data_IF_089819809316
#
_entry.id   IF_089819809316
#
_cell.length_a   1.000
_cell.length_b   1.000
_cell.length_c   1.000
_cell.angle_alpha   90.00
_cell.angle_beta   90.00
_cell.angle_gamma   90.00
#
_symmetry.space_group_name_H-M   'P 1'
#
loop_
_entity.id
_entity.type
_entity.pdbx_description
1 polymer ?
#
# COMPACT_ATOMS: atom_id res chain seq x y z
N UNK A 1 -24.74 20.70 -0.29
CA UNK A 1 -24.03 19.90 0.39
C UNK A 1 -23.45 19.01 -0.62
N UNK A 2 -22.17 18.12 -0.25
CA UNK A 2 -21.74 17.01 -1.03
C UNK A 2 -22.61 16.06 -1.60
N UNK A 3 -23.27 15.74 -2.79
CA UNK A 3 -23.82 14.50 -3.64
C UNK A 3 -23.69 13.00 -2.42
N UNK A 4 -22.15 13.18 -1.81
CA UNK A 4 -21.48 11.89 -1.66
C UNK A 4 -22.02 12.03 -0.07
N UNK A 5 -22.19 13.23 0.56
CA UNK A 5 -22.49 13.09 2.01
C UNK A 5 -23.65 13.18 2.27
N UNK A 6 -24.32 13.50 1.18
CA UNK A 6 -25.86 13.32 1.08
C UNK A 6 -26.50 11.92 1.20
N UNK A 7 -25.45 11.11 0.48
CA UNK A 7 -26.02 9.77 0.66
C UNK A 7 -25.24 8.84 1.84
N UNK A 8 -23.89 9.01 1.73
CA UNK A 8 -23.83 8.54 3.12
C UNK A 8 -24.95 8.64 3.94
N UNK A 9 -25.33 10.19 4.46
CA UNK A 9 -26.12 10.37 5.41
C UNK A 9 -27.75 9.80 5.82
N UNK A 10 -27.86 9.17 4.28
CA UNK A 10 -29.22 7.99 4.21
C UNK A 10 -29.08 7.06 4.16
N UNK A 11 -27.52 6.37 4.55
CA UNK A 11 -27.53 4.91 4.54
C UNK A 11 -28.52 4.67 6.36
N UNK A 12 -28.95 3.39 5.72
CA UNK A 12 -29.45 2.89 7.48
C UNK A 12 -28.47 2.63 7.99
N UNK A 13 -27.55 1.88 7.79
CA UNK A 13 -25.78 1.02 8.11
C UNK A 13 -24.94 1.84 7.51
N UNK A 14 -24.10 2.24 8.17
CA UNK A 14 -22.89 2.36 7.17
C UNK A 14 -21.83 1.22 7.52
N UNK A 15 -20.78 0.81 6.39
CA UNK A 15 -20.24 0.29 6.32
C UNK A 15 -18.71 0.50 5.58
N UNK A 16 -17.56 0.67 5.14
CA UNK A 16 -16.30 0.56 4.42
C UNK A 16 -17.11 0.63 3.20
N UNK A 17 -17.45 -0.84 2.77
CA UNK A 17 -17.85 -1.44 1.40
C UNK A 17 -18.95 -0.08 0.86
N UNK A 18 -19.94 0.12 1.71
CA UNK A 18 -20.88 1.46 1.16
C UNK A 18 -20.67 2.66 0.95
N UNK A 19 -19.24 2.72 1.99
CA UNK A 19 -18.72 3.98 1.70
C UNK A 19 -18.05 4.21 0.24
N UNK A 20 -17.07 3.15 -0.36
CA UNK A 20 -16.53 2.83 -1.43
C UNK A 20 -17.60 2.65 -2.68
N UNK A 21 -18.54 2.06 -2.35
CA UNK A 21 -19.64 1.89 -3.45
C UNK A 21 -20.44 3.00 -3.36
N UNK A 22 -20.64 4.14 -2.89
CA UNK A 22 -21.36 5.77 -2.48
C UNK A 22 -20.13 6.16 -3.70
N UNK A 23 -19.14 6.24 -3.26
CA UNK A 23 -17.85 6.95 -3.72
C UNK A 23 -18.10 6.37 -5.68
N UNK A 24 -17.89 5.51 -5.72
CA UNK A 24 -17.53 5.01 -7.02
C UNK A 24 -19.17 5.07 -8.01
N UNK A 25 -20.24 4.97 -7.25
CA UNK A 25 -21.48 5.39 -8.34
C UNK A 25 -21.55 6.50 -8.12
N UNK A 26 -20.48 7.63 -8.03
CA UNK A 26 -20.52 9.35 -8.37
C UNK A 26 -19.56 9.37 -8.91
N UNK A 27 -18.66 8.45 -9.73
CA UNK A 27 -17.83 8.85 -10.63
C UNK A 27 -18.30 8.09 -12.05
N UNK A 28 -18.60 9.45 -12.93
CA UNK A 28 -18.90 9.14 -14.11
C UNK A 28 -18.08 8.51 -15.25
N UNK A 29 -19.01 7.42 -15.86
CA UNK A 29 -18.38 5.79 -16.91
C UNK A 29 -17.49 6.22 -17.33
N UNK A 30 -17.16 7.38 -18.14
CA UNK A 30 -16.25 8.07 -19.44
C UNK A 30 -15.63 8.84 -18.52
N UNK A 31 -15.06 8.76 -17.35
CA UNK A 31 -13.91 9.50 -16.20
C UNK A 31 -13.53 8.38 -15.81
N UNK A 32 -13.74 7.24 -15.59
CA UNK A 32 -13.01 5.77 -14.91
C UNK A 32 -11.76 6.03 -14.98
N UNK A 33 -10.72 6.51 -13.87
CA UNK A 33 -9.88 7.09 -14.50
C UNK A 33 -8.58 6.33 -14.75
N UNK A 34 -7.53 6.08 -16.03
CA UNK A 34 -6.77 5.17 -16.30
C UNK A 34 -5.67 5.47 -15.17
N UNK A 35 -4.81 4.09 -14.95
CA UNK A 35 -3.90 3.86 -13.94
C UNK A 35 -3.07 5.03 -13.62
N UNK A 36 -2.72 5.37 -15.03
CA UNK A 36 -1.29 6.83 -15.24
C UNK A 36 -1.95 8.07 -14.63
N UNK A 37 -3.37 8.43 -14.38
CA UNK A 37 -3.82 9.75 -14.09
C UNK A 37 -3.42 9.45 -12.53
N UNK A 38 -3.22 8.58 -11.85
CA UNK A 38 -3.58 8.52 -10.24
C UNK A 38 -2.38 8.69 -9.85
N UNK A 39 -0.76 8.50 -10.43
CA UNK A 39 0.24 8.72 -10.04
C UNK A 39 0.82 9.77 -9.71
N UNK A 40 0.57 10.75 -9.38
CA UNK A 40 0.98 12.33 -8.69
C UNK A 40 0.65 12.12 -7.34
N UNK A 41 1.89 11.45 -6.57
CA UNK A 41 1.78 11.10 -5.56
C UNK A 41 1.15 11.86 -4.45
N UNK A 42 0.32 11.76 -3.54
CA UNK A 42 0.24 11.80 -2.01
C UNK A 42 -0.08 13.16 -1.86
N UNK A 43 -0.21 13.78 -2.59
CA UNK A 43 -0.66 15.43 -2.41
C UNK A 43 -1.15 15.60 -3.97
N UNK A 44 -2.24 15.00 -3.74
CA UNK A 44 -3.87 15.44 -4.76
C UNK A 44 -4.29 16.41 -3.82
N UNK A 45 -4.67 17.74 -4.11
CA UNK A 45 -5.10 18.77 -3.62
C UNK A 45 -7.19 18.09 -3.80
N UNK A 46 -7.30 18.15 -2.88
CA UNK A 46 -8.59 17.65 -3.26
C UNK A 46 -9.95 18.95 -3.67
N UNK A 47 -9.45 18.98 -4.51
CA UNK A 47 -10.16 20.49 -5.28
C UNK A 47 -11.80 20.51 -6.13
N UNK A 48 -12.41 19.04 -5.67
CA UNK A 48 -13.01 18.42 -6.61
C UNK A 48 -13.89 17.38 -5.90
N UNK A 49 -15.18 17.50 -5.90
CA UNK A 49 -16.06 16.02 -5.93
C UNK A 49 -15.42 14.66 -6.24
N UNK A 50 -14.90 14.85 -7.39
CA UNK A 50 -14.37 13.90 -8.63
C UNK A 50 -13.37 13.18 -7.77
N UNK A 51 -12.81 14.17 -7.65
CA UNK A 51 -11.11 13.81 -7.13
C UNK A 51 -10.79 12.97 -5.56
N UNK A 52 -12.06 13.41 -4.85
CA UNK A 52 -12.65 12.81 -3.74
C UNK A 52 -12.79 11.58 -3.34
N UNK A 53 -14.19 11.07 -4.62
CA UNK A 53 -14.91 10.48 -5.07
C UNK A 53 -13.44 9.08 -5.53
N UNK A 54 -12.42 9.60 -6.70
CA UNK A 54 -11.69 9.35 -7.41
C UNK A 54 -10.60 8.40 -6.22
N UNK A 55 -10.07 9.57 -5.40
CA UNK A 55 -9.89 9.01 -4.05
C UNK A 55 -9.50 7.61 -3.28
N UNK A 56 -11.08 7.73 -3.28
CA UNK A 56 -11.47 6.50 -2.31
C UNK A 56 -11.96 5.09 -3.19
N UNK A 57 -11.92 5.43 -4.02
CA UNK A 57 -12.01 4.14 -5.55
C UNK A 57 -11.06 3.79 -5.48
N UNK A 58 -9.88 4.52 -6.06
CA UNK A 58 -8.50 4.11 -6.10
C UNK A 58 -7.64 3.79 -4.68
N UNK A 59 -7.78 4.13 -3.65
CA UNK A 59 -6.95 3.85 -2.89
C UNK A 59 -7.72 3.45 -1.27
N UNK A 60 -9.31 3.41 -1.25
CA UNK A 60 -9.39 2.89 -0.25
C UNK A 60 -9.22 1.27 0.26
N UNK A 61 -9.58 1.06 -0.36
CA UNK A 61 -9.44 -0.93 -0.65
C UNK A 61 -7.90 -1.12 0.00
N UNK A 62 -6.76 -0.75 -0.51
CA UNK A 62 -5.56 -0.73 -0.35
C UNK A 62 -5.56 -0.40 0.94
N UNK A 63 -5.47 1.05 1.82
CA UNK A 63 -6.03 1.17 3.15
C UNK A 63 -6.78 0.32 4.11
N UNK A 64 -8.04 -0.54 3.54
CA UNK A 64 -8.49 -1.51 4.36
C UNK A 64 -7.33 -2.95 4.82
N UNK A 65 -6.81 -3.28 3.35
CA UNK A 65 -5.80 -4.47 2.77
C UNK A 65 -5.07 -4.21 4.47
N UNK A 66 -4.20 -3.07 4.50
CA UNK A 66 -3.16 -2.87 5.36
C UNK A 66 -3.27 -2.73 6.90
N UNK A 67 -4.77 -2.44 6.80
CA UNK A 67 -4.99 -2.17 8.09
C UNK A 67 -5.38 -3.56 8.85
N UNK A 68 -6.19 -4.40 8.16
CA UNK A 68 -6.84 -5.48 8.31
C UNK A 68 -5.50 -6.67 8.29
N UNK A 69 -4.12 -6.54 8.45
CA UNK A 69 -2.99 -7.30 8.79
C UNK A 69 -2.91 -6.86 9.93
N UNK A 70 -3.10 -5.98 10.86
CA UNK A 70 -2.48 -5.06 11.76
C UNK A 70 -3.98 -5.27 12.63
N UNK A 71 -4.67 -5.02 12.55
CA UNK A 71 -6.15 -4.94 13.37
C UNK A 71 -6.19 -6.21 14.12
N UNK A 72 -6.00 -7.16 13.78
CA UNK A 72 -5.85 -8.72 14.48
C UNK A 72 -4.72 -8.73 15.30
N UNK A 73 -3.58 -7.87 15.17
CA UNK A 73 -2.65 -8.50 16.15
C UNK A 73 -3.03 -7.55 17.60
N UNK A 74 -3.95 -6.79 17.02
CA UNK A 74 -3.99 -5.35 18.55
C UNK A 74 -5.26 -6.39 19.62
N UNK A 75 -4.96 -6.30 20.81
CA UNK A 75 -5.13 -6.69 22.18
C UNK A 75 -6.34 -6.11 22.46
N UNK A 76 -7.23 -5.83 21.95
CA UNK A 76 -8.69 -5.20 21.45
C UNK A 76 -9.31 -5.25 22.61
N UNK A 77 -9.56 -6.51 23.27
CA UNK A 77 -10.23 -7.36 24.34
C UNK A 77 -9.87 -6.91 25.64
N UNK A 78 -8.33 -6.43 25.92
CA UNK A 78 -7.67 -5.88 27.20
C UNK A 78 -8.56 -4.29 26.94
N UNK A 79 -9.04 -4.03 25.86
CA UNK A 79 -9.75 -2.67 25.87
C UNK A 79 -11.12 -2.37 26.51
N UNK A 80 -11.75 -3.74 26.48
CA UNK A 80 -13.17 -3.78 26.40
C UNK A 80 -14.25 -2.92 27.85
N UNK A 81 -13.27 -2.98 28.71
CA UNK A 81 -13.41 -2.48 30.32
C UNK A 81 -13.15 -0.59 30.15
N UNK A 82 -12.07 -0.57 29.38
CA UNK A 82 -11.36 0.78 29.29
C UNK A 82 -11.87 1.63 28.06
N UNK A 83 -12.29 1.04 27.30
CA UNK A 83 -12.82 1.81 25.96
C UNK A 83 -11.49 2.14 25.02
N UNK A 84 -11.44 2.87 23.72
CA UNK A 84 -10.26 3.08 23.29
C UNK A 84 -10.68 4.95 22.43
N UNK A 85 -9.47 5.45 22.22
CA UNK A 85 -9.02 6.78 21.87
C UNK A 85 -8.52 6.36 20.42
N UNK A 86 -9.74 7.15 19.14
CA UNK A 86 -9.13 6.84 17.65
C UNK A 86 -8.57 7.94 17.44
N UNK A 87 -7.18 7.79 16.67
CA UNK A 87 -6.81 9.17 16.14
C UNK A 87 -6.03 8.66 14.78
N UNK A 88 -6.64 9.40 13.75
CA UNK A 88 -6.76 8.88 12.14
C UNK A 88 -5.86 10.30 11.96
N UNK A 89 -4.74 9.83 11.66
CA UNK A 89 -3.95 11.26 10.68
C UNK A 89 -3.32 10.99 9.44
N UNK A 90 -5.11 11.77 8.93
CA UNK A 90 -5.20 11.81 7.46
C UNK A 90 -4.84 10.65 6.68
N UNK A 91 -5.42 9.69 6.73
CA UNK A 91 -5.47 8.45 5.99
C UNK A 91 -6.72 8.40 4.72
N UNK A 92 -7.02 9.85 4.78
CA UNK A 92 -7.78 10.13 3.33
C UNK A 92 -9.39 9.84 4.08
N UNK A 93 -9.96 10.83 4.11
CA UNK A 93 -11.86 11.22 4.21
C UNK A 93 -12.10 10.33 5.38
N UNK A 94 -11.44 9.93 6.61
CA UNK A 94 -11.66 8.73 7.54
C UNK A 94 -11.97 7.32 7.24
N UNK A 95 -11.02 6.90 6.15
CA UNK A 95 -10.73 5.60 5.66
C UNK A 95 -10.47 4.78 6.88
N UNK A 96 -9.14 4.97 7.81
CA UNK A 96 -9.06 4.04 8.70
C UNK A 96 -9.80 4.31 10.02
N UNK A 97 -9.87 5.37 9.93
CA UNK A 97 -11.60 5.26 11.14
C UNK A 97 -12.41 4.79 10.31
N UNK A 98 -13.07 4.57 9.54
CA UNK A 98 -14.33 3.46 9.11
C UNK A 98 -13.65 2.02 8.80
N UNK A 99 -12.72 1.77 8.93
CA UNK A 99 -12.16 0.15 8.61
C UNK A 99 -11.94 -0.14 10.02
N UNK A 100 -11.51 0.36 10.72
CA UNK A 100 -11.63 0.02 12.02
C UNK A 100 -12.30 0.23 12.71
N UNK A 101 -13.84 0.75 12.93
CA UNK A 101 -14.80 0.79 13.46
C UNK A 101 -15.52 -0.54 12.87
N UNK A 102 -16.11 -0.34 11.56
CA UNK A 102 -16.48 -1.86 11.01
C UNK A 102 -15.36 -3.38 11.76
N UNK A 103 -14.38 -2.51 11.93
CA UNK A 103 -13.05 -4.17 12.63
C UNK A 103 -13.97 -4.45 13.44
N UNK A 104 -13.78 -3.45 14.60
CA UNK A 104 -14.79 -3.63 16.14
C UNK A 104 -15.90 -4.24 16.49
N UNK A 105 -16.80 -3.78 15.25
CA UNK A 105 -18.21 -3.76 15.58
C UNK A 105 -18.59 -5.75 14.89
N UNK A 106 -17.60 -6.27 13.92
CA UNK A 106 -17.26 -7.84 13.76
C UNK A 106 -16.72 -8.09 14.77
N UNK A 107 -16.45 -8.36 15.87
CA UNK A 107 -15.85 -9.11 16.99
C UNK A 107 -17.05 -9.14 18.22
N UNK A 108 -16.49 -10.43 18.40
CA UNK A 108 -17.78 -11.40 19.78
C UNK A 108 -17.69 -10.35 21.36
N UNK A 109 -16.83 -9.19 21.00
CA UNK A 109 -16.81 -8.36 22.20
C UNK A 109 -17.00 -6.96 21.82
N UNK A 110 -17.55 -6.26 22.34
CA UNK A 110 -17.64 -4.84 22.33
C UNK A 110 -16.51 -3.92 22.67
N UNK A 111 -15.76 -2.79 22.17
CA UNK A 111 -15.46 -1.81 22.78
C UNK A 111 -15.57 -0.42 22.70
N UNK A 112 -15.91 0.07 23.55
CA UNK A 112 -16.44 1.49 23.59
C UNK A 112 -15.27 2.59 23.16
N UNK A 113 -15.90 3.06 22.18
CA UNK A 113 -15.20 4.55 21.70
C UNK A 113 -15.29 5.59 22.15
N UNK A 114 -14.29 5.94 23.19
CA UNK A 114 -14.45 7.14 23.86
C UNK A 114 -14.36 8.51 23.07
N UNK A 115 -13.19 8.63 22.00
CA UNK A 115 -12.98 9.58 21.61
C UNK A 115 -12.18 9.73 19.89
N UNK A 116 -12.73 10.13 19.23
CA UNK A 116 -12.27 9.88 18.03
C UNK A 116 -11.28 11.78 17.61
N UNK A 117 -10.12 11.40 17.24
CA UNK A 117 -9.41 12.68 16.75
C UNK A 117 -9.44 12.35 14.72
N UNK A 118 -9.71 13.41 14.38
CA UNK A 118 -9.40 13.35 13.24
C UNK A 118 -9.05 14.31 12.07
N UNK A 119 -7.84 13.99 11.57
CA UNK A 119 -6.86 15.02 10.79
C UNK A 119 -6.57 14.99 9.37
N UNK A 120 -6.72 15.71 9.09
CA UNK A 120 -6.45 16.21 7.48
C UNK A 120 -5.69 17.14 7.00
N UNK A 121 -4.92 17.19 5.88
CA UNK A 121 -5.02 18.28 5.35
C UNK A 121 -5.35 19.29 4.72
N UNK A 122 -6.59 19.11 4.00
CA UNK A 122 -7.56 20.17 3.52
C UNK A 122 -8.87 19.36 4.15
N UNK A 123 -9.59 20.92 4.52
CA UNK A 123 -11.39 20.93 5.13
C UNK A 123 -12.19 20.21 4.23
N UNK A 124 -12.67 19.86 2.53
CA UNK A 124 -13.18 19.28 2.03
C UNK A 124 -13.11 17.80 2.76
N UNK A 125 -11.34 16.95 2.52
CA UNK A 125 -11.51 16.10 2.93
C UNK A 125 -11.52 15.39 4.42
N UNK A 126 -11.77 16.46 5.60
CA UNK A 126 -11.59 16.99 6.74
C UNK A 126 -13.20 16.71 6.75
N UNK A 127 -14.32 17.40 6.29
CA UNK A 127 -15.49 17.60 6.33
C UNK A 127 -16.40 15.50 5.85
N UNK A 128 -15.73 15.17 5.07
CA UNK A 128 -16.47 13.67 4.79
C UNK A 128 -15.82 12.67 5.95
N UNK A 129 -14.79 12.90 6.02
CA UNK A 129 -14.16 12.27 7.44
C UNK A 129 -15.08 12.07 8.58
N UNK A 130 -15.43 13.29 8.89
CA UNK A 130 -16.43 13.43 10.04
C UNK A 130 -18.11 13.31 9.50
N UNK A 131 -18.46 14.09 8.94
CA UNK A 131 -19.53 12.78 8.03
C UNK A 131 -19.54 11.35 8.15
N UNK A 132 -18.67 10.82 7.77
CA UNK A 132 -18.28 9.58 7.48
C UNK A 132 -18.38 8.68 9.03
N UNK A 133 -17.53 9.19 9.93
CA UNK A 133 -17.77 8.85 11.35
C UNK A 133 -18.92 9.55 12.21
N UNK A 134 -19.59 10.54 12.27
CA UNK A 134 -20.70 10.90 12.83
C UNK A 134 -21.42 10.04 12.27
N UNK A 135 -21.41 8.98 11.25
CA UNK A 135 -22.77 8.10 10.68
C UNK A 135 -22.64 6.48 11.65
N UNK A 136 -21.68 6.61 12.20
CA UNK A 136 -21.08 5.25 12.76
C UNK A 136 -21.75 5.07 14.23
N UNK A 137 -22.36 6.24 14.33
CA UNK A 137 -23.83 6.00 15.57
C UNK A 137 -23.09 5.69 16.86
N UNK A 138 -21.44 6.40 17.38
CA UNK A 138 -20.76 6.36 18.43
C UNK A 138 -21.57 7.12 19.85
N UNK A 139 -21.07 6.07 20.52
CA UNK A 139 -21.80 7.15 22.13
C UNK A 139 -21.77 8.22 22.28
N UNK A 140 -23.06 8.94 22.67
CA UNK A 140 -22.93 10.18 22.99
C UNK A 140 -22.03 10.84 23.37
N UNK A 141 -21.32 10.19 23.91
CA UNK A 141 -19.98 10.74 25.33
C UNK A 141 -18.54 10.72 24.53
N UNK A 142 -19.12 10.15 22.97
CA UNK A 142 -17.67 10.17 22.40
C UNK A 142 -17.61 11.49 22.02
N UNK A 143 -16.22 12.20 22.06
CA UNK A 143 -15.76 13.26 22.03
C UNK A 143 -15.13 13.31 19.98
N UNK A 144 -15.61 13.52 19.53
CA UNK A 144 -15.15 13.77 18.01
C UNK A 144 -14.78 15.29 17.44
N UNK A 145 -13.25 14.72 17.43
CA UNK A 145 -12.45 16.62 17.20
C UNK A 145 -11.97 16.14 15.76
N UNK A 146 -12.34 17.20 14.89
CA UNK A 146 -12.12 17.37 13.28
C UNK A 146 -11.11 18.41 13.30
N UNK A 147 -9.90 18.29 12.74
CA UNK A 147 -8.76 19.31 12.91
C UNK A 147 -8.22 19.44 11.55
N UNK A 148 -7.67 20.37 10.81
CA UNK A 148 -7.31 20.53 9.29
C UNK A 148 -5.61 20.47 10.32
N UNK A 149 -4.90 19.91 9.19
CA UNK A 149 -3.54 19.65 9.70
C UNK A 149 -2.79 21.34 9.79
N UNK A 150 -2.64 21.91 10.35
CA UNK A 150 -2.23 23.72 10.81
C UNK A 150 -1.64 23.11 12.18
N UNK A 151 0.19 23.47 12.57
CA UNK A 151 0.85 23.64 13.66
C UNK A 151 0.26 23.96 15.06
N UNK A 152 -0.93 25.06 14.62
CA UNK A 152 -1.39 25.35 16.05
C UNK A 152 -2.64 25.06 16.49
N UNK A 153 -3.28 24.09 16.06
CA UNK A 153 -4.10 23.33 16.52
C UNK A 153 -3.84 22.18 17.48
N UNK A 154 -2.48 21.17 16.96
CA UNK A 154 -2.17 20.03 16.63
C UNK A 154 -2.30 19.88 18.76
N UNK A 155 -2.22 21.08 19.47
CA UNK A 155 -2.20 20.92 21.19
C UNK A 155 -3.52 20.43 21.64
N UNK A 156 -4.95 21.06 20.35
CA UNK A 156 -6.32 20.59 20.94
C UNK A 156 -6.46 18.90 20.85
N UNK A 157 -5.41 18.47 20.15
CA UNK A 157 -6.19 16.86 19.92
C UNK A 157 -5.62 16.16 21.03
N UNK A 158 -4.70 16.64 22.28
CA UNK A 158 -4.54 15.99 23.78
C UNK A 158 -4.65 16.11 24.66
N UNK A 159 -6.40 17.48 24.40
CA UNK A 159 -7.36 17.88 25.21
C UNK A 159 -8.46 17.19 25.43
N UNK A 160 -8.98 17.00 27.01
CA UNK A 160 -10.56 16.68 27.23
C UNK A 160 -10.31 15.18 27.04
N UNK A 161 -9.02 14.48 26.92
CA UNK A 161 -8.44 13.03 26.83
C UNK A 161 -9.01 12.16 28.17
N UNK A 162 -9.97 10.91 27.76
CA UNK A 162 -10.23 10.40 29.35
C UNK A 162 -9.25 9.44 29.83
N UNK A 163 -8.99 9.42 31.17
CA UNK A 163 -7.62 9.37 31.91
C UNK A 163 -7.54 7.54 31.51
N UNK A 164 -6.29 7.09 31.48
CA UNK A 164 -5.58 5.52 31.49
C UNK A 164 -6.68 4.88 29.84
N UNK A 165 -7.39 5.46 29.39
CA UNK A 165 -7.95 5.03 27.80
C UNK A 165 -7.00 4.93 26.79
N UNK A 166 -6.62 3.74 26.71
CA UNK A 166 -5.75 3.14 25.65
C UNK A 166 -5.81 4.55 23.92
N UNK A 167 -4.85 4.24 23.62
CA UNK A 167 -4.69 5.23 22.03
C UNK A 167 -4.29 4.54 20.76
N UNK A 168 -5.11 4.62 19.55
CA UNK A 168 -4.98 4.05 18.70
C UNK A 168 -4.68 4.83 17.52
N UNK A 169 -3.36 4.95 17.35
CA UNK A 169 -2.92 6.09 16.16
C UNK A 169 -2.76 5.39 14.63
N UNK A 170 -3.89 5.88 13.84
CA UNK A 170 -3.63 5.07 12.62
C UNK A 170 -2.83 6.34 11.62
N UNK A 171 -1.75 6.07 11.27
CA UNK A 171 -0.76 6.40 10.32
C UNK A 171 -1.21 6.34 8.60
N UNK A 172 -1.29 7.25 7.99
CA UNK A 172 -1.49 6.48 5.87
C UNK A 172 0.03 6.77 5.95
N UNK A 173 -0.12 7.05 4.36
CA UNK A 173 1.10 7.85 3.89
C UNK A 173 1.27 9.07 4.11
N UNK A 174 0.91 9.52 4.93
CA UNK A 174 1.04 11.26 5.93
C UNK A 174 2.68 11.73 5.99
N UNK A 175 3.07 10.52 6.81
CA UNK A 175 4.76 10.45 7.13
C UNK A 175 5.83 10.10 5.89
N UNK A 176 5.47 9.88 4.53
CA UNK A 176 6.02 10.74 3.45
C UNK A 176 6.08 12.03 2.75
N UNK A 177 4.74 12.49 3.41
CA UNK A 177 4.71 14.15 3.00
C UNK A 177 6.03 14.72 3.01
N UNK A 178 6.51 15.76 1.90
CA UNK A 178 7.46 16.31 1.84
C UNK A 178 6.97 17.71 2.73
N UNK A 179 7.98 18.06 3.44
CA UNK A 179 7.65 19.04 4.68
C UNK A 179 6.68 18.94 5.57
N UNK A 180 6.52 17.79 5.77
CA UNK A 180 5.75 17.58 7.48
C UNK A 180 6.34 17.58 8.44
N UNK A 181 6.15 18.00 9.50
CA UNK A 181 6.79 18.32 11.03
C UNK A 181 6.54 17.24 11.64
N UNK A 182 7.52 16.19 11.14
CA UNK A 182 7.63 14.97 11.92
C UNK A 182 7.84 14.99 13.88
N UNK A 183 8.62 15.90 14.04
CA UNK A 183 9.09 16.02 15.52
C UNK A 183 7.59 16.40 16.16
N UNK A 184 6.69 17.43 15.35
CA UNK A 184 5.85 17.78 16.30
C UNK A 184 4.71 17.16 16.26
N UNK A 185 4.82 15.78 15.41
CA UNK A 185 3.66 14.93 15.03
C UNK A 185 4.11 14.22 16.19
N UNK A 186 5.26 13.80 16.48
CA UNK A 186 6.04 12.59 17.83
C UNK A 186 5.66 13.39 19.00
N UNK A 187 5.83 14.20 18.82
CA UNK A 187 5.88 15.36 20.53
C UNK A 187 4.38 15.00 20.74
N UNK A 188 3.06 15.24 19.95
CA UNK A 188 1.84 15.08 19.71
C UNK A 188 1.61 13.71 20.45
N UNK A 189 2.16 12.63 19.81
CA UNK A 189 2.04 11.34 19.87
C UNK A 189 2.07 11.01 21.24
N UNK A 190 3.65 11.42 21.81
CA UNK A 190 3.93 11.62 23.28
C UNK A 190 3.18 11.97 23.99
N UNK A 191 2.91 13.09 23.62
CA UNK A 191 1.76 13.90 24.83
C UNK A 191 0.45 12.78 24.95
N UNK A 192 -0.18 12.26 23.69
CA UNK A 192 -1.81 11.43 24.03
C UNK A 192 -1.12 10.52 24.80
N UNK A 193 -0.12 9.71 24.53
CA UNK A 193 0.36 8.93 25.39
C UNK A 193 0.32 9.21 27.00
N UNK A 194 0.85 9.68 27.73
CA UNK A 194 0.63 10.34 28.87
C UNK A 194 0.36 9.04 29.86
N UNK A 195 1.40 8.29 29.62
CA UNK A 195 1.57 6.90 30.86
C UNK A 195 0.49 6.23 30.14
N UNK A 196 -0.32 6.25 29.07
CA UNK A 196 -1.38 5.47 28.43
C UNK A 196 -0.76 3.99 28.35
N UNK A 197 -1.66 3.40 27.89
CA UNK A 197 -1.33 2.13 26.57
C UNK A 197 -1.38 2.97 25.43
N UNK A 198 -0.52 3.12 23.87
CA UNK A 198 -0.67 3.47 22.69
C UNK A 198 -0.22 2.32 21.72
N UNK A 199 -0.99 2.54 20.65
CA UNK A 199 -0.84 1.55 19.31
C UNK A 199 -0.71 2.54 18.37
N UNK A 200 0.41 2.28 17.76
CA UNK A 200 0.94 2.81 16.59
C UNK A 200 0.98 1.95 15.16
N UNK A 201 -0.05 2.58 14.54
CA UNK A 201 0.00 1.64 12.81
C UNK A 201 0.14 2.85 11.74
N UNK A 202 1.43 2.29 11.08
CA UNK A 202 1.65 3.16 10.19
C UNK A 202 1.46 2.61 8.63
N UNK A 203 0.77 2.45 7.72
CA UNK A 203 0.73 2.01 6.49
C UNK A 203 1.00 2.71 5.61
N UNK A 204 2.01 2.49 5.02
CA UNK A 204 2.86 2.92 3.72
C UNK A 204 3.19 2.13 2.51
N UNK A 205 3.49 2.72 1.39
CA UNK A 205 4.25 2.20 0.00
C UNK A 205 6.15 1.76 0.71
N UNK A 206 6.23 0.54 0.00
CA UNK A 206 7.51 0.45 -0.44
C UNK A 206 8.44 1.04 -1.07
N UNK A 207 8.77 2.58 -0.80
CA UNK A 207 9.53 3.76 -1.31
C UNK A 207 10.86 3.89 -1.34
N UNK A 208 11.45 2.00 -0.82
CA UNK A 208 12.83 2.06 -0.98
C UNK A 208 13.44 2.18 -2.57
N UNK A 209 12.20 2.17 -3.48
CA UNK A 209 13.13 2.63 -4.75
C UNK A 209 13.21 3.69 -5.20
N UNK A 210 12.96 4.83 -4.73
CA UNK A 210 13.19 6.54 -5.03
C UNK A 210 14.11 7.68 -4.24
N UNK A 211 14.64 7.19 -3.49
CA UNK A 211 15.08 8.25 -2.64
C UNK A 211 16.22 7.77 -1.63
N UNK A 212 17.46 8.59 -2.07
CA UNK A 212 18.86 7.78 -0.91
C UNK A 212 18.73 8.21 0.16
N UNK A 213 17.50 7.82 1.21
CA UNK A 213 17.40 8.23 2.54
C UNK A 213 16.50 7.52 3.13
N UNK A 214 17.05 7.14 4.63
CA UNK A 214 15.92 5.71 5.32
C UNK A 214 14.56 6.25 5.49
N UNK A 215 13.58 5.85 4.99
CA UNK A 215 11.78 6.27 4.72
C UNK A 215 11.96 6.86 6.00
N UNK A 216 11.49 8.48 6.49
CA UNK A 216 10.85 8.83 7.44
C UNK A 216 10.27 8.13 8.55
N UNK A 217 9.72 7.43 8.15
CA UNK A 217 8.92 6.26 9.28
C UNK A 217 9.52 5.23 9.79
N UNK A 218 11.06 5.03 9.29
CA UNK A 218 11.93 4.26 10.35
C UNK A 218 12.60 5.26 11.22
N UNK A 219 12.96 6.37 10.94
CA UNK A 219 13.27 7.40 11.96
C UNK A 219 12.48 7.71 12.71
N UNK A 220 11.21 7.87 12.20
CA UNK A 220 9.74 8.08 13.69
C UNK A 220 9.61 7.39 14.41
N UNK A 221 9.84 5.59 14.02
CA UNK A 221 9.89 4.45 14.81
C UNK A 221 11.21 4.88 15.67
N UNK A 222 12.08 4.83 15.01
CA UNK A 222 12.93 4.80 16.22
C UNK A 222 13.76 6.13 17.67
N UNK A 223 12.56 6.94 17.23
CA UNK A 223 12.14 8.40 18.23
C UNK A 223 11.53 7.87 19.30
N UNK A 224 10.75 6.58 19.59
CA UNK A 224 10.03 6.10 20.83
C UNK A 224 10.77 5.36 21.48
N UNK A 225 10.83 5.68 22.73
CA UNK A 225 12.02 4.84 24.17
C UNK A 225 11.00 3.67 24.44
N UNK A 226 12.13 2.48 23.67
CA UNK A 226 11.66 1.26 24.23
C UNK A 226 10.46 0.31 23.26
N UNK A 227 10.12 0.90 21.97
CA UNK A 227 8.65 0.34 21.40
C UNK A 227 8.47 -1.58 21.00
N UNK A 228 7.79 -1.42 21.15
CA UNK A 228 7.50 -2.85 21.22
C UNK A 228 6.77 -3.01 19.62
N UNK A 229 7.57 -3.77 18.77
CA UNK A 229 7.41 -4.37 17.31
C UNK A 229 6.50 -5.03 17.83
N UNK A 230 5.16 -5.29 17.45
CA UNK A 230 4.17 -5.53 17.11
C UNK A 230 4.44 -6.41 16.06
N UNK A 231 4.69 -5.96 14.73
CA UNK A 231 4.46 -6.61 13.48
C UNK A 231 5.68 -5.86 12.67
N UNK A 232 6.18 -6.32 12.15
CA UNK A 232 7.36 -5.64 11.04
C UNK A 232 6.91 -7.11 9.52
N UNK A 233 6.58 -6.76 8.26
CA UNK A 233 6.79 -7.08 7.52
C UNK A 233 8.21 -6.81 6.81
N UNK A 234 8.88 -7.47 6.80
CA UNK A 234 9.95 -7.68 6.01
C UNK A 234 9.69 -7.95 4.64
N UNK A 235 10.36 -7.60 3.39
CA UNK A 235 10.40 -7.41 2.17
C UNK A 235 10.52 -9.22 1.76
N UNK A 236 9.59 -10.46 1.98
CA UNK A 236 9.98 -11.71 2.07
C UNK A 236 8.43 -12.01 1.18
N UNK A 237 8.31 -11.96 -0.11
CA UNK A 237 7.57 -13.00 -0.99
C UNK A 237 6.35 -13.38 -0.39
N UNK A 238 5.22 -12.41 -0.23
CA UNK A 238 4.02 -12.67 -0.05
C UNK A 238 3.07 -11.13 -0.30
N UNK A 239 2.92 -10.72 -1.64
CA UNK A 239 2.54 -9.86 -2.16
C UNK A 239 0.80 -10.30 -1.79
N UNK A 240 0.01 -10.01 -0.71
CA UNK A 240 -1.26 -10.37 -0.47
C UNK A 240 -1.86 -9.65 -1.21
N UNK A 241 -2.72 -10.00 -2.18
CA UNK A 241 -3.86 -9.39 -3.02
C UNK A 241 -5.26 -9.14 -1.97
N UNK A 242 -5.41 -7.89 -2.56
CA UNK A 242 -6.75 -7.23 -1.58
C UNK A 242 -7.61 -6.56 -2.44
N UNK A 243 -9.11 -7.23 -2.65
CA UNK A 243 -10.06 -6.84 -2.86
C UNK A 243 -10.53 -7.14 -4.26
N UNK A 244 -11.95 -6.98 -4.76
CA UNK A 244 -12.52 -7.81 -6.13
C UNK A 244 -12.55 -6.30 -6.92
N UNK A 245 -11.74 -6.96 -8.06
CA UNK A 245 -10.67 -6.07 -9.13
C UNK A 245 -11.53 -5.09 -10.37
N UNK A 246 -11.55 -4.06 -10.09
CA UNK A 246 -11.58 -3.03 -11.48
C UNK A 246 -10.66 -1.81 -11.78
N UNK A 247 -9.95 -1.44 -10.93
CA UNK A 247 -9.37 -0.12 -10.73
C UNK A 247 -7.49 0.30 -10.17
N UNK A 248 -7.12 -0.80 -9.87
CA UNK A 248 -5.67 -0.96 -9.39
C UNK A 248 -4.98 -1.64 -8.92
N UNK A 249 -4.00 -2.34 -9.74
CA UNK A 249 -2.98 -3.56 -9.52
C UNK A 249 -1.85 -3.21 -8.76
N UNK A 250 -2.03 -3.91 -7.30
CA UNK A 250 -0.56 -3.64 -6.76
C UNK A 250 0.38 -2.73 -5.65
N UNK A 251 0.10 -2.32 -4.81
CA UNK A 251 0.79 -1.65 -3.64
C UNK A 251 1.91 -2.19 -3.10
N UNK A 252 3.07 -2.94 -3.62
CA UNK A 252 3.74 -3.37 -2.54
C UNK A 252 4.10 -2.66 -1.56
N UNK A 253 3.10 -2.42 0.14
CA UNK A 253 3.24 -1.79 0.97
C UNK A 253 3.90 -2.69 2.28
N UNK A 254 5.04 -1.93 2.46
CA UNK A 254 5.81 -1.96 3.97
C UNK A 254 4.98 -1.69 5.11
N UNK A 255 3.74 -2.25 5.44
CA UNK A 255 3.66 -2.28 6.74
C UNK A 255 4.04 -2.23 7.83
N UNK A 256 3.89 -1.15 8.66
CA UNK A 256 5.08 -1.31 10.26
C UNK A 256 4.01 -0.54 11.26
N UNK A 257 3.78 -1.56 11.99
CA UNK A 257 2.54 -1.96 13.36
C UNK A 257 3.37 -2.24 14.78
N UNK A 258 3.46 -1.77 15.70
CA UNK A 258 4.08 -1.62 17.16
C UNK A 258 3.27 -0.68 17.71
N UNK A 259 3.44 -1.22 19.27
CA UNK A 259 2.53 -1.34 20.27
C UNK A 259 4.29 0.29 21.11
N UNK A 260 3.62 1.27 21.49
CA UNK A 260 4.35 1.85 22.91
C UNK A 260 3.79 1.57 23.85
N UNK A 261 3.99 0.36 24.32
CA UNK A 261 3.53 0.50 26.11
C UNK A 261 4.95 0.58 26.96
N UNK A 262 4.27 1.10 28.40
CA UNK A 262 4.88 1.11 29.18
C UNK A 262 5.43 -0.43 29.83
N UNK A 263 5.02 -1.10 29.56
CA UNK A 263 5.11 -2.43 30.11
C UNK A 263 4.81 -3.27 28.58
N UNK A 264 5.52 -4.71 28.68
CA UNK A 264 5.67 -5.77 27.73
C UNK A 264 3.97 -5.95 27.61
N UNK A 265 3.24 -5.80 26.04
CA UNK A 265 2.10 -6.58 26.12
C UNK A 265 2.43 -8.00 25.11
N UNK A 266 1.38 -9.09 25.82
CA UNK A 266 1.38 -10.42 25.19
C UNK A 266 0.83 -10.45 24.17
N UNK A 267 2.11 -10.72 22.97
CA UNK A 267 1.05 -10.68 22.03
C UNK A 267 0.79 -12.75 21.45
N UNK A 268 -0.67 -12.55 21.21
CA UNK A 268 -0.86 -13.67 20.90
C UNK A 268 -0.41 -13.54 19.56
N UNK A 269 -0.07 -14.95 19.60
CA UNK A 269 0.43 -15.40 18.26
C UNK A 269 -0.60 -15.57 17.10
N UNK A 270 -0.61 -15.07 15.72
CA UNK A 270 -1.94 -14.66 14.84
C UNK A 270 -1.86 -16.07 14.47
N UNK A 271 -3.52 -16.68 15.19
CA UNK A 271 -4.22 -17.71 14.55
C UNK A 271 -4.19 -17.19 13.30
N UNK A 272 -3.95 -17.80 12.23
CA UNK A 272 -4.52 -17.61 11.06
C UNK A 272 -5.75 -17.45 10.87
N UNK A 273 -6.45 -16.48 10.48
CA UNK A 273 -8.04 -16.33 10.24
C UNK A 273 -8.40 -17.25 10.01
N UNK A 274 -8.98 -18.29 10.31
CA UNK A 274 -9.93 -19.59 10.06
C UNK A 274 -10.42 -18.80 8.29
N UNK A 275 -9.31 -19.79 7.76
CA UNK A 275 -9.49 -19.73 6.31
C UNK A 275 -10.90 -19.75 6.27
N UNK A 276 -12.33 -18.93 5.81
CA UNK A 276 -13.41 -18.80 5.39
C UNK A 276 -13.61 -20.25 4.51
N UNK A 277 -14.00 -21.39 5.47
CA UNK A 277 -14.72 -22.51 4.90
C UNK A 277 -15.27 -22.58 3.47
N UNK A 278 -14.21 -22.83 2.28
CA UNK A 278 -14.91 -22.20 0.82
C UNK A 278 -16.35 -22.29 1.25
N UNK A 279 -16.96 -21.73 1.39
CA UNK A 279 -18.60 -21.74 1.39
C UNK A 279 -19.08 -22.65 0.28
N UNK A 280 -19.46 -24.04 0.74
CA UNK A 280 -19.86 -24.31 -0.87
C UNK A 280 -20.49 -23.89 -1.92
N UNK A 281 -19.96 -23.22 -3.18
CA UNK A 281 -20.83 -22.96 -4.00
C UNK A 281 -22.20 -22.78 -3.82
N UNK A 282 -22.76 -21.69 -3.77
CA UNK A 282 -24.28 -21.57 -4.16
C UNK A 282 -24.82 -22.47 -5.02
N UNK A 283 -25.75 -23.54 -4.89
CA UNK A 283 -26.35 -24.34 -5.79
C UNK A 283 -26.81 -23.25 -7.09
N UNK A 284 -26.23 -23.69 -8.73
CA UNK A 284 -26.55 -23.36 -9.60
C UNK A 284 -27.20 -22.50 -10.03
N UNK A 285 -27.48 -21.55 -9.82
CA UNK A 285 -28.94 -20.33 -10.05
C UNK A 285 -28.45 -19.98 -11.84
N UNK A 286 -29.76 -20.06 -12.34
CA UNK A 286 -29.94 -20.23 -13.93
C UNK A 286 -28.85 -19.26 -14.68
N UNK A 287 -27.92 -19.77 -15.67
CA UNK A 287 -27.32 -19.08 -16.10
C UNK A 287 -28.24 -18.22 -16.98
N UNK A 288 -28.60 -17.07 -17.13
CA UNK A 288 -29.62 -16.14 -17.99
C UNK A 288 -27.83 -15.64 -18.27
N UNK A 289 -27.78 -16.05 -19.60
CA UNK A 289 -26.91 -15.50 -20.92
C UNK A 289 -26.91 -13.79 -20.74
N UNK A 290 -25.99 -12.95 -21.13
CA UNK A 290 -26.28 -11.65 -21.53
C UNK A 290 -26.08 -10.27 -20.76
N UNK A 291 -25.29 -10.22 -20.04
CA UNK A 291 -24.28 -9.28 -18.77
C UNK A 291 -23.28 -9.36 -20.48
N UNK A 292 -22.59 -7.55 -20.41
CA UNK A 292 -21.84 -7.64 -21.47
C UNK A 292 -20.41 -8.02 -21.03
N UNK A 293 -19.53 -8.42 -22.01
CA UNK A 293 -18.32 -9.02 -22.37
C UNK A 293 -17.00 -8.03 -21.25
N UNK A 294 -16.54 -9.15 -20.09
CA UNK A 294 -15.46 -8.69 -19.41
C UNK A 294 -14.39 -7.75 -20.63
N UNK A 295 -14.13 -6.36 -20.02
CA UNK A 295 -13.15 -5.59 -20.58
C UNK A 295 -11.66 -6.44 -21.15
N UNK A 296 -11.58 -6.12 -22.24
CA UNK A 296 -9.92 -7.14 -22.36
C UNK A 296 -8.64 -6.71 -21.23
N UNK A 297 -7.86 -8.11 -20.89
CA UNK A 297 -6.85 -7.38 -19.85
C UNK A 297 -6.22 -6.50 -19.98
N UNK A 298 -5.90 -5.55 -19.33
CA UNK A 298 -4.96 -4.17 -19.96
C UNK A 298 -3.50 -4.73 -19.50
N UNK A 299 -3.23 -4.61 -21.03
CA UNK A 299 -1.64 -4.74 -21.50
C UNK A 299 -0.62 -4.43 -20.00
N UNK A 300 -0.95 -3.10 -19.39
CA UNK A 300 0.22 -2.34 -19.07
C UNK A 300 0.04 -3.53 -17.79
N UNK A 301 -0.65 -4.64 -16.69
CA UNK A 301 -1.02 -5.02 -16.32
C UNK A 301 0.34 -6.16 -16.05
N UNK A 302 0.95 -6.57 -17.35
CA UNK A 302 2.17 -7.54 -17.16
C UNK A 302 3.07 -6.71 -16.67
N UNK A 303 3.79 -5.87 -16.73
CA UNK A 303 4.78 -5.02 -16.12
C UNK A 303 4.83 -5.41 -14.68
N UNK A 304 3.63 -5.30 -13.97
CA UNK A 304 3.53 -5.40 -12.54
C UNK A 304 3.17 -6.40 -12.17
N UNK A 305 2.71 -7.29 -12.78
CA UNK A 305 2.48 -8.92 -12.41
C UNK A 305 4.03 -9.63 -12.68
N UNK A 306 5.06 -9.06 -13.66
CA UNK A 306 6.08 -9.26 -13.84
C UNK A 306 7.67 -8.57 -12.72
N UNK A 307 7.03 -7.46 -12.75
CA UNK A 307 7.71 -6.60 -11.37
C UNK A 307 7.40 -7.29 -9.99
N UNK A 308 6.00 -7.86 -9.58
CA UNK A 308 5.97 -8.36 -8.26
C UNK A 308 6.19 -9.49 -8.29
N UNK A 309 6.66 -10.77 -9.09
CA UNK A 309 6.86 -12.30 -9.48
C UNK A 309 5.70 -13.19 -9.11
N UNK A 310 4.12 -12.65 -9.37
CA UNK A 310 3.44 -13.10 -9.19
C UNK A 310 3.15 -13.93 -10.82
N UNK A 311 4.13 -14.63 -10.93
CA UNK A 311 4.46 -16.22 -11.80
C UNK A 311 2.73 -16.31 -12.34
N UNK A 312 1.73 -16.91 -11.62
CA UNK A 312 0.52 -17.11 -12.26
C UNK A 312 -0.24 -16.56 -13.32
N UNK A 313 -0.45 -15.20 -12.53
CA UNK A 313 -1.06 -14.06 -13.25
C UNK A 313 -0.32 -13.37 -14.12
N UNK A 314 0.73 -13.64 -14.17
CA UNK A 314 1.55 -13.41 -15.56
C UNK A 314 1.39 -14.38 -16.30
N UNK A 315 1.33 -15.54 -15.96
CA UNK A 315 1.51 -16.61 -17.40
C UNK A 315 -0.24 -16.23 -17.68
N UNK A 316 -1.09 -16.15 -16.31
CA UNK A 316 -2.61 -16.16 -17.32
C UNK A 316 -2.82 -14.74 -18.54
N UNK A 317 -1.88 -13.62 -18.37
CA UNK A 317 -2.05 -13.23 -19.38
C UNK A 317 -1.44 -13.04 -20.61
N UNK A 318 0.01 -13.86 -20.31
CA UNK A 318 0.51 -14.04 -21.49
C UNK A 318 -0.34 -15.05 -22.44
N UNK A 319 -1.04 -15.94 -21.70
CA UNK A 319 -1.91 -16.91 -22.00
C UNK A 319 -3.23 -16.30 -23.21
N UNK A 320 -3.78 -15.24 -22.00
CA UNK A 320 -5.04 -14.12 -22.67
C UNK A 320 -4.87 -13.34 -23.96
N UNK A 321 -3.02 -13.11 -24.24
CA UNK A 321 -2.36 -12.97 -25.46
C UNK A 321 -2.33 -11.70 -25.54
N UNK A 322 -1.79 -11.26 -23.96
CA UNK A 322 -1.15 -10.12 -23.73
C UNK A 322 0.21 -10.15 -24.54
N UNK A 323 0.74 -9.09 -25.19
CA UNK A 323 2.21 -8.78 -25.60
C UNK A 323 3.36 -8.85 -24.88
N UNK A 324 3.75 -10.05 -24.55
CA UNK A 324 5.24 -10.02 -23.89
C UNK A 324 6.01 -8.69 -24.37
N UNK A 325 6.51 -8.15 -25.00
CA UNK A 325 7.37 -7.23 -25.47
C UNK A 325 6.52 -6.07 -25.68
N UNK A 326 5.47 -5.59 -24.75
CA UNK A 326 4.93 -4.72 -24.63
C UNK A 326 5.57 -3.58 -24.00
N UNK A 327 5.63 -2.10 -23.99
CA UNK A 327 6.36 -1.40 -23.50
C UNK A 327 5.90 -0.55 -22.70
N UNK A 328 5.97 0.66 -21.50
CA UNK A 328 5.57 1.67 -21.17
C UNK A 328 6.12 2.78 -21.98
N UNK A 329 5.68 3.58 -21.67
CA UNK A 329 6.33 5.19 -21.93
C UNK A 329 7.51 5.42 -21.75
N UNK A 330 8.20 5.01 -20.95
CA UNK A 330 10.07 4.90 -20.56
C UNK A 330 10.65 3.80 -21.39
N UNK A 331 10.39 3.00 -22.45
CA UNK A 331 10.28 1.88 -23.06
C UNK A 331 10.54 0.52 -22.09
N UNK A 332 10.10 0.52 -20.84
CA UNK A 332 10.21 -0.65 -20.04
C UNK A 332 9.49 -1.80 -20.42
N UNK A 333 9.95 -2.75 -20.61
CA UNK A 333 8.95 -4.03 -20.94
C UNK A 333 8.93 -5.15 -19.61
N UNK A 334 7.82 -5.94 -19.48
CA UNK A 334 7.35 -7.08 -18.51
C UNK A 334 9.69 -7.52 -18.29
N UNK A 335 9.90 -8.05 -18.85
CA UNK A 335 11.42 -8.58 -18.52
C UNK A 335 12.42 -7.73 -17.83
N UNK A 336 12.45 -6.01 -18.65
CA UNK A 336 12.96 -5.29 -17.63
C UNK A 336 12.60 -5.11 -16.48
N UNK A 337 11.21 -5.33 -16.03
CA UNK A 337 10.60 -5.30 -14.26
C UNK A 337 11.25 -6.71 -13.50
N UNK A 338 11.19 -7.78 -14.37
CA UNK A 338 11.50 -8.94 -13.97
C UNK A 338 12.57 -9.38 -13.21
N UNK A 339 13.58 -8.31 -14.60
CA UNK A 339 15.01 -8.51 -14.23
C UNK A 339 15.76 -7.23 -12.92
N UNK A 340 15.08 -6.41 -13.25
CA UNK A 340 15.51 -5.06 -12.13
C UNK A 340 15.10 -5.38 -10.53
N UNK A 341 14.26 -6.56 -10.84
CA UNK A 341 13.45 -6.93 -9.33
C UNK A 341 14.37 -8.51 -8.55
N UNK A 342 14.71 -9.20 -9.37
CA UNK A 342 15.26 -10.28 -9.19
C UNK A 342 13.83 -11.49 -9.22
N UNK A 343 12.85 -11.07 -10.02
CA UNK A 343 11.82 -12.46 -10.15
C UNK A 343 12.11 -13.29 -10.85
N UNK A 344 12.92 -14.34 -11.34
CA UNK A 344 13.42 -15.40 -11.83
C UNK A 344 12.75 -16.19 -12.67
N UNK A 345 11.35 -16.54 -11.92
CA UNK A 345 10.13 -17.68 -12.49
C UNK A 345 9.78 -16.83 -13.30
N UNK A 346 9.10 -15.49 -13.05
CA UNK A 346 8.69 -14.48 -14.01
C UNK A 346 9.57 -14.37 -15.19
N UNK A 347 11.57 -14.26 -14.95
CA UNK A 347 11.92 -13.92 -15.79
C UNK A 347 11.82 -15.23 -16.74
N UNK A 348 11.96 -16.20 -16.36
CA UNK A 348 12.12 -17.61 -17.45
C UNK A 348 10.22 -17.66 -18.05
N UNK A 349 9.65 -17.53 -17.28
CA UNK A 349 8.11 -17.73 -17.89
C UNK A 349 8.11 -16.70 -18.95
N UNK A 350 8.48 -15.17 -18.80
CA UNK A 350 8.41 -14.26 -20.06
C UNK A 350 9.89 -15.00 -21.43
N UNK A 351 10.74 -15.42 -21.24
CA UNK A 351 11.46 -15.93 -22.15
C UNK A 351 11.09 -17.00 -22.60
N UNK A 352 10.40 -17.94 -21.73
CA UNK A 352 9.90 -19.18 -22.47
C UNK A 352 8.93 -18.68 -23.68
N UNK A 353 8.19 -17.61 -22.91
CA UNK A 353 6.96 -16.82 -23.96
C UNK A 353 7.34 -15.91 -25.28
N UNK A 354 8.86 -16.00 -25.48
CA UNK A 354 9.59 -15.02 -26.36
C UNK A 354 9.77 -13.74 -26.23
N UNK A 355 9.51 -12.93 -25.03
CA UNK A 355 10.04 -11.87 -24.94
C UNK A 355 11.63 -11.25 -25.12
N UNK A 356 11.82 -10.16 -25.89
CA UNK A 356 12.74 -9.88 -26.48
C UNK A 356 13.88 -9.63 -25.07
N UNK A 357 15.10 -10.08 -25.03
CA UNK A 357 15.39 -10.14 -23.86
C UNK A 357 16.91 -9.08 -24.34
N UNK A 358 16.52 -7.97 -25.56
CA UNK A 358 17.34 -7.12 -25.41
C UNK A 358 16.31 -5.38 -25.66
N UNK A 359 15.43 -5.45 -25.28
CA UNK A 359 14.79 -4.24 -25.07
C UNK A 359 14.64 -3.60 -23.85
N UNK A 360 15.86 -2.58 -23.67
CA UNK A 360 16.35 -1.54 -23.35
C UNK A 360 15.88 -0.70 -23.04
N UNK A 361 15.32 -0.04 -21.68
CA UNK A 361 14.24 1.22 -21.92
C UNK A 361 15.00 2.47 -22.64
N UNK A 362 14.09 3.56 -23.26
CA UNK A 362 13.93 4.64 -23.64
C UNK A 362 15.19 5.58 -22.79
N UNK A 363 15.80 6.45 -24.10
CA UNK A 363 17.05 6.72 -23.16
C UNK A 363 17.99 6.71 -22.51
N UNK A 364 18.30 5.73 -21.86
CA UNK A 364 19.03 5.24 -21.13
C UNK A 364 19.50 3.92 -21.75
N UNK A 365 19.11 3.14 -22.71
CA UNK A 365 19.37 2.06 -23.39
C UNK A 365 19.48 0.96 -22.30
N UNK A 366 19.08 0.93 -20.93
CA UNK A 366 19.47 0.08 -20.07
C UNK A 366 18.62 -1.45 -20.51
N UNK A 367 19.51 -2.21 -21.23
CA UNK A 367 18.42 -3.88 -20.67
C UNK A 367 18.64 -4.23 -19.97
N UNK A 368 17.51 -5.74 -19.77
CA UNK A 368 17.34 -6.65 -18.92
C UNK A 368 18.89 -6.79 -18.29
N UNK A 369 19.31 -7.30 -19.22
CA UNK A 369 21.02 -8.20 -18.35
C UNK A 369 21.51 -7.09 -17.48
N UNK A 370 21.89 -5.56 -18.03
CA UNK A 370 22.34 -4.70 -17.28
C UNK A 370 21.87 -3.93 -16.54
N UNK A 371 20.28 -3.71 -16.29
CA UNK A 371 19.59 -3.48 -15.10
C UNK A 371 19.73 -4.70 -13.31
N UNK A 372 19.96 -5.99 -14.33
CA UNK A 372 19.89 -7.24 -13.68
C UNK A 372 21.53 -6.55 -12.59
N UNK A 373 22.47 -6.71 -13.58
CA UNK A 373 23.70 -5.71 -12.95
C UNK A 373 23.54 -5.24 -11.90
N UNK A 374 23.07 -3.86 -12.20
CA UNK A 374 23.04 -2.59 -11.36
C UNK A 374 22.09 -2.86 -10.01
N UNK A 375 21.43 -3.87 -10.37
CA UNK A 375 21.17 -4.42 -8.86
C UNK A 375 20.55 -5.77 -8.55
N UNK A 376 22.57 -6.05 -8.61
CA UNK A 376 23.25 -7.42 -8.32
C UNK A 376 21.97 -8.61 -8.00
N UNK A 377 21.03 -9.34 -8.91
CA UNK A 377 20.25 -10.12 -9.37
C UNK A 377 21.23 -11.29 -10.03
N UNK A 378 21.93 -11.84 -9.11
CA UNK A 378 22.91 -12.75 -9.93
C UNK A 378 22.24 -14.07 -10.61
N UNK A 379 21.14 -14.39 -9.81
CA UNK A 379 20.54 -15.59 -10.78
C UNK A 379 19.73 -14.77 -11.55
N UNK A 380 19.10 -14.05 -11.79
CA UNK A 380 18.56 -13.21 -13.06
C UNK A 380 19.29 -12.98 -14.46
N UNK A 381 21.05 -12.74 -13.86
CA UNK A 381 22.33 -12.41 -14.73
C UNK A 381 22.18 -13.65 -15.77
N UNK A 382 22.37 -14.68 -14.75
CA UNK A 382 23.01 -16.12 -15.67
C UNK A 382 21.57 -16.50 -16.38
N UNK A 383 20.79 -16.38 -15.34
CA UNK A 383 19.19 -17.19 -16.96
C UNK A 383 19.33 -16.08 -17.60
N UNK A 384 19.31 -14.64 -17.40
CA UNK A 384 19.45 -13.99 -19.19
C UNK A 384 20.77 -14.04 -19.89
N UNK A 385 21.81 -14.33 -19.54
CA UNK A 385 23.20 -15.18 -20.33
C UNK A 385 22.89 -15.62 -20.99
N UNK A 386 22.00 -17.39 -20.27
CA UNK A 386 21.65 -18.74 -20.62
C UNK A 386 20.76 -18.59 -21.62
N UNK A 387 19.95 -17.37 -21.59
CA UNK A 387 18.89 -17.02 -22.95
C UNK A 387 19.53 -15.84 -24.46
N UNK A 388 20.65 -16.07 -24.29
CA UNK A 388 21.06 -15.66 -24.89
C UNK A 388 21.74 -14.13 -25.46
N UNK A 389 21.13 -13.66 -24.14
CA UNK A 389 21.15 -11.89 -24.36
C UNK A 389 22.55 -11.28 -24.39
N UNK A 390 22.84 -10.06 -24.89
CA UNK A 390 24.28 -9.63 -25.37
C UNK A 390 24.62 -9.02 -24.00
N UNK A 391 25.47 -9.54 -23.49
CA UNK A 391 25.94 -9.77 -22.09
C UNK A 391 26.83 -8.46 -21.85
N UNK A 392 27.22 -7.70 -23.38
CA UNK A 392 28.41 -6.92 -23.69
C UNK A 392 27.77 -5.65 -24.13
N UNK A 393 26.29 -5.52 -24.03
CA UNK A 393 25.58 -4.25 -24.15
C UNK A 393 26.07 -3.41 -23.44
N UNK A 394 25.72 -2.19 -24.28
CA UNK A 394 26.27 -0.54 -23.90
C UNK A 394 24.90 0.12 -23.68
N UNK A 395 24.65 0.39 -22.33
CA UNK A 395 24.39 2.01 -22.08
C UNK A 395 24.19 3.37 -22.74
N UNK A 396 23.71 4.35 -23.17
CA UNK A 396 23.84 5.22 -23.44
C UNK A 396 24.60 6.53 -23.09
N UNK A 397 25.58 5.76 -22.08
CA UNK A 397 26.69 6.34 -21.83
C UNK A 397 27.78 5.39 -22.04
N UNK A 398 27.70 4.32 -23.17
CA UNK A 398 28.94 3.78 -23.25
C UNK A 398 29.17 2.64 -22.43
N UNK A 399 28.74 2.78 -20.91
CA UNK A 399 28.81 1.95 -19.99
C UNK A 399 28.16 0.07 -20.63
N UNK A 400 28.94 -1.01 -20.18
CA UNK A 400 28.65 -2.34 -20.03
C UNK A 400 28.89 -2.82 -18.53
N UNK A 401 28.24 -3.58 -18.63
CA UNK A 401 28.14 -4.73 -17.01
C UNK A 401 28.88 -4.49 -16.24
N UNK A 402 30.59 -4.72 -16.43
CA UNK A 402 32.01 -4.26 -15.44
C UNK A 402 31.72 -2.76 -15.36
N UNK A 403 31.44 -1.89 -16.45
CA UNK A 403 31.55 -0.87 -15.66
C UNK A 403 30.42 -0.17 -15.04
N UNK A 404 29.43 -0.60 -14.86
CA UNK A 404 27.99 -0.20 -14.26
C UNK A 404 28.42 -0.83 -12.75
N UNK A 405 29.17 -2.26 -12.68
CA UNK A 405 29.74 -2.97 -11.23
C UNK A 405 30.66 -1.77 -10.90
N UNK A 406 31.51 -1.57 -11.77
CA UNK A 406 32.61 -0.12 -10.61
C UNK A 406 31.96 1.04 -10.45
N UNK A 407 31.31 1.68 -11.17
CA UNK A 407 30.49 2.95 -11.11
C UNK A 407 29.59 3.30 -9.81
N UNK A 408 28.73 1.89 -9.90
CA UNK A 408 27.85 2.01 -8.25
C UNK A 408 28.52 1.22 -7.10
N UNK A 409 29.80 0.70 -7.34
CA UNK A 409 30.78 0.24 -5.83
C UNK A 409 29.89 -1.19 -5.39
N UNK A 410 29.49 -1.94 -6.55
CA UNK A 410 28.87 -3.60 -6.06
C UNK A 410 29.61 -4.27 -5.96
N UNK A 411 29.23 -5.05 -5.04
CA UNK A 411 30.43 -6.29 -4.19
C UNK A 411 30.90 -7.51 -5.09
N UNK A 412 32.32 -7.78 -4.54
CA UNK A 412 32.96 -8.56 -5.16
C UNK A 412 32.12 -9.91 -5.67
N UNK A 413 31.07 -10.54 -5.62
CA UNK A 413 30.04 -12.02 -5.83
C UNK A 413 29.44 -11.02 -7.66
N UNK A 414 29.20 -9.61 -7.68
CA UNK A 414 28.41 -9.12 -8.58
C UNK A 414 29.85 -8.93 -9.69
N UNK A 415 30.55 -8.61 -9.52
CA UNK A 415 31.90 -7.99 -10.06
C UNK A 415 32.10 -9.45 -11.05
N UNK A 416 32.60 -10.71 -9.98
CA UNK A 416 32.82 -12.42 -10.15
C UNK A 416 32.22 -12.41 -11.08
N UNK A 417 30.81 -12.27 -11.14
CA UNK A 417 29.81 -13.00 -11.99
C UNK A 417 29.68 -12.21 -13.21
N UNK A 418 29.88 -11.17 -13.65
CA UNK A 418 29.81 -10.19 -14.82
C UNK A 418 30.89 -10.69 -15.39
N UNK A 419 32.28 -11.12 -14.74
CA UNK A 419 33.64 -11.66 -15.61
C UNK A 419 33.60 -12.84 -16.04
N UNK A 420 32.90 -13.44 -14.99
CA UNK A 420 32.66 -14.88 -15.22
C UNK A 420 31.61 -15.35 -16.50
N UNK A 421 30.59 -14.89 -16.59
CA UNK A 421 29.68 -14.17 -17.64
C UNK A 421 30.00 -14.31 -18.79
N UNK A 422 30.97 -12.91 -19.11
CA UNK A 422 31.58 -12.45 -20.13
C UNK A 422 32.74 -13.52 -20.43
N UNK A 423 33.50 -14.43 -20.01
CA UNK A 423 34.34 -15.10 -20.75
C UNK A 423 33.66 -16.47 -21.08
N UNK A 424 32.27 -17.18 -20.40
CA UNK A 424 31.42 -18.11 -21.25
C UNK A 424 30.41 -17.64 -22.23
N UNK A 425 30.49 -16.71 -22.75
CA UNK A 425 30.12 -16.11 -23.69
C UNK A 425 30.60 -16.06 -25.06
N UNK A 426 31.97 -16.29 -24.90
CA UNK A 426 32.71 -15.73 -26.14
C UNK A 426 32.96 -17.18 -26.92
#
# INVERSE_FOLDING_TARGET
MSEFCDRISSLDVISFDKIIGTAAALIPPDQLPTAKARVSGGIRLFNSEFELNDYLVAFGEIHRAKLMEFLPSIPFQECVDTGLILVDWGCGQGVASAVTLDYLRSRSYQVEICAVRLIELVKPALNRALGIVNKYQLPSSCDVLALEWDRKGMDSLCEDLPEGVPVLHLFSNILDVVGLDIEGIRETVEKMRGGRRSYVLSVGPDMVTKRSSPPQLLDFLKSFERPQLLHVYPNSGTGRIYGNWKYWPYAYCKCYGFAYALSPIEVQPIIEPPVAEVGTAPQSMPVTTELPSLLPPDPEDIFMYASAGMLEELESLIKAGVDVDYRNEKGASALYFAAKHGNLLCVRSLVKAGANVELGVFGTRMTPYLIAVKYERLDVMKELAESGCDVFARDHKGRGAADIARVYGLGEAVVTAVESISKGTK
#
